data_IF_569959985536
#
_entry.id   IF_569959985536
#
_cell.length_a   1.000
_cell.length_b   1.000
_cell.length_c   1.000
_cell.angle_alpha   90.00
_cell.angle_beta   90.00
_cell.angle_gamma   90.00
#
_symmetry.space_group_name_H-M   'P 1'
#
loop_
_entity.id
_entity.type
_entity.pdbx_description
1 polymer ?
#
# COMPACT_ATOMS: atom_id res chain seq x y z
N UNK A 1 -44.24 -26.67 37.09
CA UNK A 1 -45.11 -25.56 37.55
C UNK A 1 -44.65 -24.63 36.41
N UNK A 2 -45.76 -23.72 35.87
CA UNK A 2 -45.28 -22.93 34.96
C UNK A 2 -45.79 -21.83 35.14
N UNK A 3 -44.71 -21.02 34.84
CA UNK A 3 -44.67 -19.57 34.91
C UNK A 3 -43.43 -18.98 34.27
N UNK A 4 -43.51 -18.03 33.35
CA UNK A 4 -43.76 -16.58 33.55
C UNK A 4 -44.24 -16.21 32.31
N UNK A 5 -45.75 -15.82 32.02
CA UNK A 5 -45.98 -14.50 31.34
C UNK A 5 -45.47 -13.73 30.22
N UNK A 6 -46.12 -14.04 29.07
CA UNK A 6 -46.11 -13.19 27.72
C UNK A 6 -46.40 -11.49 28.29
N UNK A 7 -45.95 -10.39 27.88
CA UNK A 7 -46.35 -9.64 27.23
C UNK A 7 -45.34 -8.40 26.86
N UNK A 8 -45.32 -8.16 25.38
CA UNK A 8 -45.59 -6.67 24.82
C UNK A 8 -44.52 -6.67 23.42
N UNK A 9 -45.71 -6.46 22.33
CA UNK A 9 -45.01 -5.82 21.18
C UNK A 9 -46.05 -4.92 20.69
N UNK A 10 -45.52 -3.32 20.69
CA UNK A 10 -46.22 -2.49 20.33
C UNK A 10 -46.65 -2.11 18.60
N UNK A 11 -47.45 -1.82 18.18
CA UNK A 11 -47.67 -1.66 16.65
C UNK A 11 -47.25 -0.70 16.40
N UNK A 12 -47.27 -0.91 14.83
CA UNK A 12 -46.97 -0.01 13.20
C UNK A 12 -46.22 1.58 13.80
N UNK A 13 -45.09 1.52 12.40
CA UNK A 13 -45.22 2.50 11.78
C UNK A 13 -44.62 2.07 10.60
N UNK A 14 -45.86 1.69 9.76
CA UNK A 14 -45.08 1.99 8.24
C UNK A 14 -44.13 3.09 7.60
N UNK A 15 -43.39 3.46 7.46
CA UNK A 15 -42.63 4.02 6.41
C UNK A 15 -41.91 3.41 5.59
N UNK A 16 -41.99 3.39 4.10
CA UNK A 16 -41.56 3.23 3.09
C UNK A 16 -40.34 4.46 2.94
N UNK A 17 -39.30 3.99 3.55
CA UNK A 17 -38.13 4.90 2.73
C UNK A 17 -38.01 4.27 0.99
N UNK A 18 -38.22 4.52 -0.04
CA UNK A 18 -37.34 4.66 -1.11
C UNK A 18 -36.09 5.08 -1.20
N UNK A 19 -35.43 4.26 -1.12
CA UNK A 19 -33.88 5.06 -1.10
C UNK A 19 -33.20 4.50 -2.04
N UNK A 20 -33.85 4.26 -3.59
CA UNK A 20 -32.67 3.54 -4.55
C UNK A 20 -31.38 4.35 -4.10
N UNK A 21 -30.07 3.90 -3.52
CA UNK A 21 -28.65 4.49 -4.09
C UNK A 21 -28.32 3.50 -5.04
N UNK A 22 -28.25 3.80 -6.58
CA UNK A 22 -27.32 3.34 -7.44
C UNK A 22 -26.78 2.07 -7.47
N UNK A 23 -27.09 1.00 -8.25
CA UNK A 23 -26.23 0.34 -9.07
C UNK A 23 -25.04 0.87 -9.34
N UNK A 24 -24.46 -0.42 -9.30
CA UNK A 24 -22.62 -0.70 -9.83
C UNK A 24 -22.45 0.60 -10.21
N UNK A 25 -21.37 1.61 -10.12
CA UNK A 25 -19.94 1.91 -10.95
C UNK A 25 -18.85 2.26 -10.29
N UNK A 26 -17.73 1.77 -10.71
CA UNK A 26 -16.29 2.49 -10.72
C UNK A 26 -15.27 2.49 -9.44
N UNK A 27 -14.23 1.43 -9.71
CA UNK A 27 -13.32 1.28 -10.14
C UNK A 27 -12.59 0.61 -8.64
N UNK A 28 -12.59 -0.65 -8.15
CA UNK A 28 -11.75 -1.27 -8.07
C UNK A 28 -10.28 -1.42 -8.79
N UNK A 29 -10.08 -0.17 -8.76
CA UNK A 29 -8.56 -0.25 -8.69
C UNK A 29 -8.12 0.05 -7.13
N UNK A 30 -7.78 -1.33 -6.99
CA UNK A 30 -6.39 -1.89 -6.93
C UNK A 30 -5.64 -0.78 -6.07
N UNK A 31 -6.05 -0.29 -4.96
CA UNK A 31 -4.88 0.13 -4.53
C UNK A 31 -3.86 -0.53 -4.36
N UNK A 32 -2.97 -0.48 -4.47
CA UNK A 32 -1.91 -1.09 -4.27
C UNK A 32 -1.07 -0.57 -3.02
N UNK A 33 -1.79 -1.14 -1.69
CA UNK A 33 -1.46 -0.94 -0.56
C UNK A 33 0.02 -0.35 -0.31
N UNK A 34 0.55 0.54 -0.99
CA UNK A 34 2.17 1.37 -0.94
C UNK A 34 1.56 1.72 0.31
N UNK A 35 2.97 1.64 1.19
CA UNK A 35 2.63 2.28 2.39
C UNK A 35 3.60 3.68 2.81
N UNK A 36 4.51 4.00 2.23
CA UNK A 36 4.93 5.05 1.66
C UNK A 36 5.87 5.18 0.89
N UNK A 37 5.97 6.58 0.27
CA UNK A 37 7.53 6.68 -0.59
C UNK A 37 7.89 6.88 -0.03
N UNK A 38 9.82 6.47 -0.36
CA UNK A 38 10.61 6.35 0.55
C UNK A 38 12.03 6.94 -0.84
N UNK A 39 12.86 8.12 -0.49
CA UNK A 39 13.66 8.26 -1.57
C UNK A 39 14.57 7.01 -1.57
N UNK A 40 15.62 6.99 -2.60
CA UNK A 40 16.51 6.17 -2.41
C UNK A 40 17.98 6.65 -2.00
N UNK A 41 18.26 8.08 -1.01
CA UNK A 41 18.76 8.45 -0.54
C UNK A 41 19.00 8.03 0.99
N UNK A 42 17.50 7.87 1.21
CA UNK A 42 17.53 7.65 2.40
C UNK A 42 17.34 6.08 2.90
N UNK A 43 18.21 4.91 1.48
CA UNK A 43 18.38 3.58 1.93
C UNK A 43 19.35 3.32 1.75
N UNK A 44 19.89 2.42 2.79
CA UNK A 44 21.49 2.09 2.98
C UNK A 44 21.55 0.84 2.03
N UNK A 45 22.64 0.91 1.04
CA UNK A 45 22.86 0.64 -0.54
C UNK A 45 23.92 -0.04 -0.15
N UNK A 46 23.46 -1.61 -0.06
CA UNK A 46 24.34 -2.70 -0.63
C UNK A 46 25.31 -2.78 -1.72
N UNK A 47 26.63 -2.24 -1.68
CA UNK A 47 27.61 -2.73 -3.41
C UNK A 47 28.07 -3.93 -3.47
N UNK A 48 27.64 -4.88 -2.43
CA UNK A 48 28.54 -6.32 -2.90
C UNK A 48 27.17 -6.95 -3.41
N UNK A 49 26.15 -7.09 -2.71
CA UNK A 49 24.58 -7.10 -3.22
C UNK A 49 23.71 -6.61 -3.96
N UNK A 50 24.29 -5.51 -4.51
CA UNK A 50 23.65 -4.33 -5.20
C UNK A 50 21.94 -4.60 -4.88
N UNK A 51 21.95 -4.64 -3.69
CA UNK A 51 20.43 -4.08 -3.37
C UNK A 51 20.40 -3.22 -2.28
N UNK A 52 19.23 -2.36 -2.19
CA UNK A 52 18.99 -1.34 -0.94
C UNK A 52 18.39 -1.57 0.27
N UNK A 53 18.66 -1.14 0.99
CA UNK A 53 17.51 -1.97 2.35
C UNK A 53 17.27 -0.86 3.35
N UNK A 54 16.30 -1.37 4.04
CA UNK A 54 15.41 0.01 4.50
C UNK A 54 14.67 -0.40 6.23
N UNK A 55 15.64 -0.20 7.51
CA UNK A 55 14.97 -0.81 8.89
C UNK A 55 13.29 -0.08 8.59
N UNK A 56 12.66 -1.66 8.88
CA UNK A 56 10.77 -1.15 8.33
C UNK A 56 10.60 -1.47 9.77
N UNK A 57 9.26 -0.47 10.16
CA UNK A 57 8.96 -0.24 11.43
C UNK A 57 8.13 -1.62 11.98
N UNK A 58 8.28 -2.35 11.41
CA UNK A 58 7.40 -4.04 11.86
C UNK A 58 8.88 -4.71 12.92
N UNK A 59 10.46 -4.18 12.34
CA UNK A 59 11.47 -4.87 13.30
C UNK A 59 12.35 -6.05 12.17
N UNK A 60 11.75 -5.72 10.84
CA UNK A 60 12.53 -6.22 9.67
C UNK A 60 12.84 -5.30 9.10
N UNK A 61 13.57 -5.70 7.57
CA UNK A 61 13.94 -4.61 6.82
C UNK A 61 13.54 -5.20 5.38
N UNK A 62 13.38 -4.02 4.45
CA UNK A 62 13.21 -3.87 3.47
C UNK A 62 14.23 -4.41 2.37
N UNK A 63 14.21 -5.05 1.30
CA UNK A 63 15.14 -5.48 -0.14
C UNK A 63 14.43 -5.20 -1.18
N UNK A 64 15.66 -4.18 -1.98
CA UNK A 64 15.40 -4.04 -3.09
C UNK A 64 16.28 -4.06 -4.38
N UNK A 65 16.52 -4.46 -5.38
CA UNK A 65 17.49 -4.76 -6.44
C UNK A 65 17.94 -3.27 -6.92
N UNK A 66 18.92 -2.61 -7.06
CA UNK A 66 19.29 -1.85 -7.99
C UNK A 66 18.45 -1.93 -9.75
N UNK A 67 19.09 -3.75 -10.37
CA UNK A 67 18.43 -4.16 -11.41
C UNK A 67 17.08 -3.50 -11.57
N UNK A 68 16.01 -3.62 -10.68
CA UNK A 68 14.72 -4.13 -10.72
C UNK A 68 14.45 -2.52 -10.70
N UNK A 69 15.10 -0.95 -9.74
CA UNK A 69 14.96 0.34 -9.81
C UNK A 69 15.16 0.91 -11.68
N UNK A 70 16.15 0.28 -12.03
CA UNK A 70 16.83 0.20 -13.62
C UNK A 70 16.17 0.08 -14.51
N UNK A 71 14.80 -1.24 -14.49
CA UNK A 71 13.57 -1.52 -15.19
C UNK A 71 12.54 -0.56 -15.01
N UNK A 72 12.59 0.13 -13.79
CA UNK A 72 11.39 0.74 -13.53
C UNK A 72 10.42 0.40 -12.35
N UNK A 73 10.59 -1.04 -11.77
CA UNK A 73 10.26 -1.16 -10.71
C UNK A 73 10.79 -0.67 -9.01
N UNK A 74 10.09 0.01 -8.97
CA UNK A 74 10.28 0.70 -7.58
C UNK A 74 9.84 0.10 -6.30
N UNK A 75 9.44 -1.35 -6.35
CA UNK A 75 8.50 -1.67 -5.31
C UNK A 75 9.56 -2.27 -4.28
N UNK A 76 9.50 -1.81 -3.41
CA UNK A 76 10.43 -2.40 -2.22
C UNK A 76 9.38 -3.25 -1.17
N UNK A 77 9.58 -4.77 -1.32
CA UNK A 77 9.04 -5.90 -0.80
C UNK A 77 9.34 -6.21 0.66
N UNK A 78 9.17 -6.21 2.14
CA UNK A 78 9.27 -6.50 3.38
C UNK A 78 8.62 -8.15 3.34
N UNK A 79 9.63 -9.03 3.69
CA UNK A 79 9.38 -10.47 3.80
C UNK A 79 8.83 -10.50 5.47
N UNK A 80 8.57 -10.00 6.01
CA UNK A 80 7.50 -10.39 7.24
C UNK A 80 6.61 -9.65 7.21
N UNK A 81 6.42 -8.36 6.30
CA UNK A 81 5.08 -7.15 6.43
C UNK A 81 4.19 -7.30 5.44
N UNK A 82 4.18 -7.84 4.33
CA UNK A 82 3.71 -8.25 2.95
C UNK A 82 3.72 -6.50 2.68
N UNK A 83 4.00 -5.56 3.24
CA UNK A 83 4.18 -4.16 2.96
C UNK A 83 5.19 -3.86 1.60
N UNK A 84 4.42 -3.17 1.18
CA UNK A 84 5.04 -2.55 -0.21
C UNK A 84 5.21 -1.21 -0.09
N UNK A 85 6.94 -0.65 -0.36
CA UNK A 85 7.13 0.86 -0.33
C UNK A 85 7.72 0.97 -1.87
N UNK A 86 7.10 2.20 -2.24
CA UNK A 86 7.57 2.80 -3.53
C UNK A 86 8.49 3.81 -3.22
N UNK A 87 9.63 3.05 -4.26
CA UNK A 87 11.17 3.82 -3.94
C UNK A 87 11.44 4.90 -5.34
N UNK A 88 11.11 6.23 -4.54
CA UNK A 88 11.41 7.32 -5.18
C UNK A 88 13.05 7.66 -5.49
N UNK A 89 13.56 7.58 -7.02
CA UNK A 89 14.81 7.23 -7.75
C UNK A 89 14.60 8.51 -9.07
N UNK A 90 15.31 9.47 -9.01
CA UNK A 90 15.39 10.42 -10.02
C UNK A 90 16.51 9.63 -10.94
N UNK A 91 16.62 9.46 -12.34
CA UNK A 91 17.49 8.85 -13.53
C UNK A 91 18.70 9.94 -13.16
N UNK A 92 18.70 10.78 -13.09
CA UNK A 92 19.93 11.60 -12.73
C UNK A 92 20.87 10.99 -11.36
N UNK A 93 20.56 10.31 -10.36
CA UNK A 93 21.15 9.67 -9.13
C UNK A 93 21.84 8.46 -9.88
N UNK A 94 20.97 7.64 -11.07
CA UNK A 94 21.67 6.36 -11.57
C UNK A 94 22.70 6.71 -12.73
N UNK A 95 22.26 7.59 -13.43
CA UNK A 95 22.88 8.74 -14.29
C UNK A 95 24.04 9.56 -13.95
N UNK A 96 25.08 9.83 -13.28
CA UNK A 96 26.58 10.39 -13.38
C UNK A 96 26.44 10.20 -14.33
N UNK A 97 26.46 9.81 -15.36
CA UNK A 97 27.07 9.68 -16.90
C UNK A 97 26.79 10.43 -17.98
N UNK A 98 25.55 11.25 -17.97
CA UNK A 98 25.35 12.17 -18.79
C UNK A 98 25.28 13.54 -18.60
N UNK A 99 26.25 14.03 -18.11
CA UNK A 99 26.24 15.60 -18.50
C UNK A 99 27.40 15.31 -19.37
N UNK A 100 27.00 15.31 -20.49
CA UNK A 100 27.55 16.55 -21.75
C UNK A 100 26.60 16.61 -23.11
N UNK A 101 26.89 18.02 -23.04
CA UNK A 101 25.63 18.04 -24.69
C UNK A 101 24.88 19.37 -24.57
N UNK A 102 26.04 20.63 -24.73
CA UNK A 102 25.61 22.09 -25.02
C UNK A 102 27.15 22.42 -25.36
#
# INVERSE_FOLDING_TARGET
MPSTTTTAAAAATTLSLTGGGTSSSAKAAEDLDIYDEIEIEDMTYDATLQIYHYPCPCGDRFEISIDSLREGEDIAVCPSCSLMVRVIFDPEDLEGAEKEGN
#
